data_IF_296297398877
#
_entry.id   IF_296297398877
#
_cell.length_a   1.000
_cell.length_b   1.000
_cell.length_c   1.000
_cell.angle_alpha   90.00
_cell.angle_beta   90.00
_cell.angle_gamma   90.00
#
_symmetry.space_group_name_H-M   'P 1'
#
loop_
_entity.id
_entity.type
_entity.pdbx_description
1 polymer ?
#
# COMPACT_ATOMS: atom_id res chain seq x y z
N UNK A 1 4.63 -21.48 13.08
CA UNK A 1 3.89 -20.67 13.65
C UNK A 1 2.62 -21.28 13.38
N UNK A 2 2.09 -22.16 11.59
CA UNK A 2 0.96 -22.62 11.43
C UNK A 2 0.48 -24.40 12.12
N UNK A 3 1.60 -24.75 12.44
CA UNK A 3 1.07 -25.96 13.31
C UNK A 3 0.13 -25.89 14.84
N UNK A 4 1.03 -24.57 15.15
CA UNK A 4 0.00 -24.51 16.16
C UNK A 4 -1.57 -23.77 16.07
N UNK A 5 -1.57 -22.91 15.35
CA UNK A 5 -3.24 -22.86 14.93
C UNK A 5 -3.76 -23.99 14.28
N UNK A 6 -3.35 -24.98 13.73
CA UNK A 6 -3.97 -26.23 13.73
C UNK A 6 -4.49 -26.66 14.73
N UNK A 7 -3.88 -26.83 15.66
CA UNK A 7 -4.00 -27.41 16.69
C UNK A 7 -5.47 -26.74 17.56
N UNK A 8 -5.54 -25.70 17.17
CA UNK A 8 -6.20 -24.90 18.53
C UNK A 8 -7.86 -24.98 17.43
N UNK A 9 -8.00 -25.14 16.00
CA UNK A 9 -8.95 -25.27 15.32
C UNK A 9 -9.53 -26.30 15.65
N UNK A 10 -8.92 -27.92 15.47
CA UNK A 10 -9.45 -28.94 16.03
C UNK A 10 -10.22 -29.13 17.53
N UNK A 11 -9.65 -28.22 18.00
CA UNK A 11 -9.91 -28.42 19.82
C UNK A 11 -11.30 -27.58 19.93
N UNK A 12 -11.38 -26.66 18.69
CA UNK A 12 -13.21 -26.37 18.72
C UNK A 12 -14.43 -27.13 18.09
N UNK A 13 -13.91 -28.17 17.32
CA UNK A 13 -14.89 -28.77 16.77
C UNK A 13 -15.16 -30.08 17.48
N UNK A 14 -14.91 -30.56 18.54
CA UNK A 14 -14.90 -31.80 19.56
C UNK A 14 -16.13 -30.78 20.41
N UNK A 15 -17.35 -30.91 20.04
CA UNK A 15 -18.72 -30.72 20.93
C UNK A 15 -18.25 -31.45 22.41
N UNK A 16 -17.96 -30.50 23.44
CA UNK A 16 -17.42 -31.17 24.61
C UNK A 16 -18.67 -32.28 25.09
N UNK A 17 -17.93 -33.01 25.72
CA UNK A 17 -18.47 -34.13 26.58
C UNK A 17 -20.11 -33.82 27.33
N UNK A 18 -19.75 -32.50 27.92
CA UNK A 18 -21.02 -32.27 28.60
C UNK A 18 -21.85 -31.38 28.05
N UNK A 19 -22.17 -31.23 26.81
CA UNK A 19 -22.97 -30.42 26.17
C UNK A 19 -23.80 -31.75 25.50
N UNK A 20 -23.16 -32.73 25.33
CA UNK A 20 -23.74 -34.37 24.83
C UNK A 20 -24.85 -35.03 26.20
N UNK A 21 -24.14 -34.96 27.62
CA UNK A 21 -24.56 -35.27 28.15
C UNK A 21 -26.20 -34.16 28.71
N UNK A 22 -25.94 -32.97 28.35
CA UNK A 22 -26.71 -31.94 28.92
C UNK A 22 -28.13 -32.17 27.67
N UNK A 23 -27.65 -32.50 26.09
CA UNK A 23 -28.91 -33.10 25.60
C UNK A 23 -29.63 -34.33 25.05
N UNK A 24 -28.38 -35.31 25.43
CA UNK A 24 -29.35 -36.61 26.43
C UNK A 24 -30.33 -36.27 27.50
N UNK A 25 -30.00 -35.84 28.53
CA UNK A 25 -30.66 -35.55 29.69
C UNK A 25 -32.19 -34.71 29.15
N UNK A 26 -31.71 -33.08 28.49
CA UNK A 26 -33.02 -32.39 27.99
C UNK A 26 -33.99 -33.58 27.16
N UNK A 27 -33.72 -33.86 26.83
CA UNK A 27 -34.75 -35.14 25.34
C UNK A 27 -35.19 -36.06 26.17
N UNK A 28 -34.22 -36.70 27.51
CA UNK A 28 -34.71 -37.84 28.15
C UNK A 28 -36.01 -37.13 29.24
N UNK A 29 -35.95 -35.95 29.62
CA UNK A 29 -36.67 -34.87 30.40
C UNK A 29 -37.97 -34.67 29.39
N UNK A 30 -38.08 -34.65 28.06
CA UNK A 30 -38.97 -34.00 27.20
C UNK A 30 -40.22 -35.49 27.07
N UNK A 31 -39.44 -36.74 26.92
CA UNK A 31 -40.27 -37.86 27.01
C UNK A 31 -40.88 -38.15 28.34
N UNK A 32 -40.12 -38.14 29.30
CA UNK A 32 -40.80 -37.81 30.48
C UNK A 32 -42.02 -36.88 30.75
N UNK A 33 -42.00 -35.71 30.44
CA UNK A 33 -42.82 -35.04 30.63
C UNK A 33 -43.84 -35.34 29.93
N UNK A 34 -43.80 -35.67 28.26
CA UNK A 34 -44.87 -36.13 27.48
C UNK A 34 -45.79 -37.59 27.54
N UNK A 35 -45.50 -38.08 28.51
CA UNK A 35 -45.50 -39.48 29.66
C UNK A 35 -46.68 -38.86 30.71
N UNK A 36 -46.00 -37.78 31.34
CA UNK A 36 -46.89 -37.34 32.61
C UNK A 36 -47.93 -36.94 31.71
N UNK A 37 -47.98 -35.76 31.13
CA UNK A 37 -49.12 -35.36 30.25
C UNK A 37 -50.00 -36.19 29.52
N UNK A 38 -49.95 -37.50 29.29
CA UNK A 38 -50.70 -38.32 28.78
C UNK A 38 -52.26 -38.79 29.52
N UNK A 39 -52.06 -38.89 31.02
CA UNK A 39 -52.45 -39.28 31.60
C UNK A 39 -53.61 -38.76 32.08
N UNK A 40 -54.14 -37.08 31.96
CA UNK A 40 -54.85 -36.77 32.59
C UNK A 40 -56.05 -35.64 31.62
N UNK A 41 -55.95 -36.30 30.85
CA UNK A 41 -57.43 -35.36 29.11
C UNK A 41 -57.92 -36.55 29.00
N UNK A 42 -58.91 -37.11 29.47
CA UNK A 42 -59.72 -37.86 28.87
C UNK A 42 -60.95 -37.04 29.16
N UNK A 43 -61.10 -36.26 27.65
CA UNK A 43 -62.26 -35.71 27.12
C UNK A 43 -62.38 -35.15 25.83
N UNK A 44 -63.12 -35.41 24.75
CA UNK A 44 -63.10 -34.82 23.35
C UNK A 44 -62.13 -35.38 22.00
N UNK A 45 -62.04 -36.89 22.49
CA UNK A 45 -61.98 -37.42 20.61
C UNK A 45 -62.93 -37.12 19.68
N UNK A 46 -62.62 -36.23 18.60
CA UNK A 46 -62.82 -36.83 17.60
C UNK A 46 -62.06 -35.68 16.71
N UNK A 47 -62.39 -34.37 17.10
CA UNK A 47 -61.26 -33.37 15.81
C UNK A 47 -59.90 -33.26 16.20
N UNK A 48 -59.25 -33.75 17.40
CA UNK A 48 -57.75 -33.54 17.61
C UNK A 48 -56.96 -34.49 16.81
N UNK A 49 -57.58 -35.98 16.53
CA UNK A 49 -57.10 -37.25 15.70
C UNK A 49 -56.26 -36.49 14.12
N UNK A 50 -57.11 -35.42 13.89
CA UNK A 50 -56.66 -34.76 12.03
C UNK A 50 -55.48 -33.70 12.69
N UNK A 51 -55.70 -32.97 13.38
CA UNK A 51 -54.43 -32.17 13.80
C UNK A 51 -53.55 -32.55 14.19
N UNK A 52 -53.46 -33.64 15.17
CA UNK A 52 -51.70 -34.72 14.97
C UNK A 52 -51.30 -35.12 14.05
N UNK A 53 -52.17 -35.88 13.44
CA UNK A 53 -51.95 -36.48 12.36
C UNK A 53 -50.86 -35.38 11.32
N UNK A 54 -51.79 -33.93 11.17
CA UNK A 54 -50.60 -33.28 9.93
C UNK A 54 -49.69 -32.51 10.68
N UNK A 55 -49.81 -32.55 11.98
CA UNK A 55 -48.63 -31.93 13.01
C UNK A 55 -47.60 -32.99 13.33
N UNK A 56 -47.79 -34.43 12.91
CA UNK A 56 -46.94 -35.85 13.40
C UNK A 56 -46.01 -35.80 11.50
N UNK A 57 -46.91 -35.59 10.82
CA UNK A 57 -46.61 -35.10 9.28
C UNK A 57 -45.65 -34.42 8.94
N UNK A 58 -45.72 -33.07 9.46
CA UNK A 58 -44.81 -31.89 9.78
C UNK A 58 -43.47 -32.10 9.98
N UNK A 59 -43.74 -32.79 11.73
CA UNK A 59 -42.59 -32.99 12.15
C UNK A 59 -41.87 -34.46 11.57
N UNK A 60 -42.21 -35.67 11.16
CA UNK A 60 -41.71 -36.14 9.90
C UNK A 60 -40.83 -35.79 9.12
N UNK A 61 -41.55 -34.70 8.47
CA UNK A 61 -41.20 -34.19 7.29
C UNK A 61 -39.83 -32.89 7.60
N UNK A 62 -39.74 -32.37 8.86
CA UNK A 62 -38.91 -31.63 9.43
C UNK A 62 -37.52 -32.14 9.81
N UNK A 63 -37.93 -33.93 10.41
CA UNK A 63 -36.74 -34.81 10.85
C UNK A 63 -35.92 -35.22 9.52
N UNK A 64 -37.04 -35.95 8.67
CA UNK A 64 -36.66 -35.89 7.31
C UNK A 64 -35.63 -34.94 6.65
N UNK A 65 -35.81 -33.83 7.03
CA UNK A 65 -35.12 -32.72 6.21
C UNK A 65 -33.70 -32.42 7.07
N UNK A 66 -33.74 -32.35 7.86
CA UNK A 66 -32.63 -32.42 9.33
C UNK A 66 -31.69 -33.95 8.98
N UNK A 67 -31.84 -34.78 8.93
CA UNK A 67 -31.66 -36.11 8.26
C UNK A 67 -30.60 -36.20 7.11
N UNK A 68 -31.34 -35.41 5.89
CA UNK A 68 -30.82 -35.08 4.62
C UNK A 68 -29.59 -34.21 4.92
N UNK A 69 -30.09 -33.12 5.91
CA UNK A 69 -29.07 -32.11 5.66
C UNK A 69 -27.47 -32.19 6.75
N UNK A 70 -27.82 -33.31 7.58
CA UNK A 70 -26.77 -33.89 8.74
C UNK A 70 -25.87 -34.87 7.34
N UNK A 71 -26.27 -36.19 6.47
CA UNK A 71 -25.84 -36.66 5.60
C UNK A 71 -24.91 -35.92 4.45
N UNK A 72 -26.06 -34.71 4.13
CA UNK A 72 -24.72 -33.51 3.15
C UNK A 72 -23.40 -33.18 3.78
N UNK A 73 -23.67 -33.15 4.86
CA UNK A 73 -22.52 -32.39 5.89
C UNK A 73 -21.49 -32.90 6.11
N UNK A 74 -21.84 -34.36 6.53
CA UNK A 74 -21.25 -35.66 6.67
C UNK A 74 -19.99 -36.16 5.21
N UNK A 75 -21.08 -36.32 4.68
CA UNK A 75 -20.65 -36.06 2.99
C UNK A 75 -19.08 -35.48 2.03
N UNK A 76 -19.80 -34.06 2.81
CA UNK A 76 -18.89 -33.01 2.11
C UNK A 76 -17.34 -33.13 3.31
N UNK A 77 -17.74 -33.25 4.71
CA UNK A 77 -16.25 -33.74 5.20
C UNK A 77 -15.63 -34.50 5.23
N UNK A 78 -15.97 -35.36 4.64
CA UNK A 78 -15.48 -36.85 4.36
C UNK A 78 -14.99 -36.70 3.16
N UNK A 79 -15.93 -35.73 2.13
CA UNK A 79 -14.95 -35.98 1.00
C UNK A 79 -13.89 -34.98 1.17
N UNK A 80 -13.94 -33.54 1.81
CA UNK A 80 -12.92 -33.02 1.96
C UNK A 80 -11.54 -33.83 2.78
N UNK A 81 -11.44 -34.68 3.78
CA UNK A 81 -10.74 -35.14 4.48
C UNK A 81 -9.77 -36.20 3.83
N UNK A 82 -10.58 -37.01 2.51
CA UNK A 82 -10.29 -37.53 1.39
C UNK A 82 -9.64 -37.07 0.61
N UNK A 83 -9.93 -35.73 0.22
CA UNK A 83 -9.17 -35.30 -1.09
C UNK A 83 -7.81 -34.67 -0.49
N UNK A 84 -7.86 -34.34 0.63
CA UNK A 84 -6.74 -33.66 1.85
C UNK A 84 -5.83 -35.46 1.90
N UNK A 85 -6.11 -35.87 2.55
CA UNK A 85 -5.24 -37.30 2.13
C UNK A 85 -4.73 -37.88 1.11
N UNK A 86 -5.68 -37.94 0.15
CA UNK A 86 -5.45 -38.71 -0.78
C UNK A 86 -4.06 -37.16 -1.79
N UNK A 87 -4.26 -36.32 -1.58
CA UNK A 87 -2.88 -35.63 -1.78
C UNK A 87 -1.74 -35.31 -1.09
N UNK A 88 -1.65 -35.52 -0.13
CA UNK A 88 -0.28 -35.93 1.06
C UNK A 88 0.09 -37.13 0.87
N UNK A 89 -0.52 -38.41 0.49
CA UNK A 89 -0.23 -39.86 -0.25
C UNK A 89 0.26 -39.87 -1.68
N UNK A 90 -0.26 -38.80 -2.47
CA UNK A 90 0.69 -38.91 -3.82
C UNK A 90 1.79 -38.24 -4.06
N UNK A 91 2.42 -37.27 -2.55
CA UNK A 91 3.24 -36.96 -2.99
C UNK A 91 4.25 -37.61 -2.17
N UNK A 92 4.07 -38.26 -1.28
CA UNK A 92 5.11 -39.10 -0.59
C UNK A 92 5.10 -40.15 -1.09
N UNK A 93 4.57 -40.91 -1.86
CA UNK A 93 4.61 -42.14 -3.10
C UNK A 93 5.49 -41.26 -4.51
N UNK A 94 5.07 -40.55 -4.83
CA UNK A 94 6.02 -39.60 -5.96
C UNK A 94 7.60 -39.35 -5.21
N UNK A 95 8.37 -38.79 -4.06
CA UNK A 95 9.64 -39.64 -3.54
C UNK A 95 9.53 -40.61 -3.51
N UNK A 96 8.98 -41.39 -2.98
CA UNK A 96 9.34 -42.82 -2.89
C UNK A 96 10.14 -43.17 -4.14
N UNK A 97 9.11 -43.12 -4.86
CA UNK A 97 9.33 -43.68 -6.91
C UNK A 97 10.55 -42.88 -7.10
N UNK A 98 10.85 -41.61 -6.87
CA UNK A 98 12.12 -41.33 -7.29
C UNK A 98 13.07 -41.35 -6.67
N UNK A 99 12.82 -42.01 -5.35
CA UNK A 99 14.35 -42.76 -3.96
C UNK A 99 14.65 -43.98 -4.90
N UNK A 100 13.30 -44.70 -5.19
CA UNK A 100 13.63 -46.22 -6.25
C UNK A 100 14.18 -45.67 -7.38
N UNK A 101 13.98 -45.17 -7.95
CA UNK A 101 14.95 -45.10 -9.00
C UNK A 101 15.96 -44.47 -9.16
N UNK A 102 16.67 -43.69 -8.06
CA UNK A 102 18.01 -43.40 -8.03
C UNK A 102 18.83 -44.47 -6.84
N UNK A 103 18.07 -45.33 -6.47
CA UNK A 103 18.85 -47.09 -5.60
C UNK A 103 19.22 -47.37 -7.06
N UNK A 104 17.78 -48.03 -8.15
CA UNK A 104 18.08 -48.62 -8.82
C UNK A 104 18.79 -48.65 -10.13
N UNK A 105 19.20 -47.39 -10.19
CA UNK A 105 20.63 -46.82 -11.09
C UNK A 105 21.96 -47.13 -10.29
N UNK A 106 22.00 -46.61 -9.29
CA UNK A 106 23.18 -46.84 -8.56
C UNK A 106 23.68 -48.25 -8.61
N UNK A 107 22.69 -49.19 -8.09
CA UNK A 107 22.52 -50.40 -8.02
C UNK A 107 22.99 -51.23 -9.02
N UNK A 108 22.37 -50.98 -10.52
CA UNK A 108 22.58 -51.39 -11.54
C UNK A 108 24.34 -51.15 -12.14
N UNK A 109 24.50 -49.85 -12.03
CA UNK A 109 25.65 -49.31 -12.24
C UNK A 109 26.96 -50.42 -11.14
N UNK A 110 26.69 -50.30 -9.71
CA UNK A 110 27.63 -51.45 -9.33
C UNK A 110 27.62 -52.84 -9.85
N UNK A 111 26.17 -53.28 -10.01
CA UNK A 111 26.55 -54.84 -10.84
C UNK A 111 27.02 -54.46 -12.25
N UNK A 112 26.90 -53.73 -12.70
CA UNK A 112 28.05 -53.75 -14.05
C UNK A 112 29.43 -53.55 -14.11
N UNK A 113 30.00 -52.86 -12.96
CA UNK A 113 31.20 -52.70 -12.37
C UNK A 113 32.02 -54.21 -11.76
N UNK A 114 31.26 -55.43 -10.92
CA UNK A 114 31.44 -56.29 -10.71
C UNK A 114 31.53 -57.01 -11.20
N UNK A 115 30.55 -57.49 -12.95
CA UNK A 115 30.75 -57.80 -13.67
C UNK A 115 31.95 -57.65 -15.10
N UNK A 116 31.82 -56.74 -15.19
CA UNK A 116 33.14 -55.96 -15.43
C UNK A 116 34.36 -56.43 -15.18
N UNK A 117 34.80 -56.54 -14.30
CA UNK A 117 35.84 -56.44 -12.94
C UNK A 117 36.38 -58.24 -12.78
N UNK A 118 35.15 -59.29 -12.92
CA UNK A 118 35.08 -60.53 -13.50
C UNK A 118 35.44 -60.74 -14.78
N UNK A 119 35.04 -60.48 -15.13
CA UNK A 119 35.20 -60.68 -17.24
C UNK A 119 36.56 -60.36 -17.54
N UNK A 120 37.34 -58.94 -17.13
CA UNK A 120 38.45 -58.98 -17.16
C UNK A 120 39.42 -59.81 -16.44
N UNK A 121 39.27 -60.23 -15.14
CA UNK A 121 39.93 -61.19 -14.40
C UNK A 121 39.69 -62.39 -15.23
N UNK A 122 38.48 -63.05 -16.08
CA UNK A 122 38.81 -63.97 -16.75
C UNK A 122 39.42 -63.82 -18.12
N UNK A 123 39.09 -62.80 -19.18
CA UNK A 123 39.78 -62.19 -20.18
C UNK A 123 41.64 -62.54 -19.96
N UNK A 124 42.24 -62.00 -18.63
CA UNK A 124 43.68 -61.40 -18.40
C UNK A 124 43.88 -63.57 -18.64
N UNK A 125 43.12 -64.64 -17.45
CA UNK A 125 43.38 -65.68 -17.00
C UNK A 125 43.50 -66.44 -18.65
N UNK A 126 42.54 -65.97 -19.58
CA UNK A 126 42.56 -66.62 -20.39
C UNK A 126 43.85 -66.05 -21.67
N UNK A 127 44.07 -64.50 -21.45
CA UNK A 127 45.00 -64.50 -22.32
C UNK A 127 46.41 -64.86 -21.81
N UNK A 128 46.37 -65.43 -20.20
CA UNK A 128 47.32 -66.02 -19.69
C UNK A 128 47.89 -67.31 -20.68
N UNK A 129 46.95 -68.26 -20.32
CA UNK A 129 46.77 -69.96 -20.68
C UNK A 129 46.91 -69.50 -22.89
N UNK A 130 46.06 -68.67 -23.60
CA UNK A 130 46.76 -68.26 -24.55
C UNK A 130 48.19 -68.20 -24.71
N UNK A 131 48.68 -67.53 -24.21
CA UNK A 131 49.99 -67.04 -24.41
C UNK A 131 51.12 -68.06 -23.89
N UNK A 132 50.66 -69.22 -23.15
CA UNK A 132 51.50 -70.46 -22.52
C UNK A 132 51.20 -71.49 -23.58
N UNK A 133 49.51 -71.44 -24.01
CA UNK A 133 49.55 -72.54 -25.08
C UNK A 133 50.44 -72.04 -26.53
N UNK A 134 50.90 -70.65 -26.69
CA UNK A 134 51.35 -70.27 -27.75
C UNK A 134 52.74 -70.32 -27.59
N UNK A 135 52.95 -70.19 -26.98
CA UNK A 135 54.53 -70.40 -26.58
C UNK A 135 55.23 -71.92 -26.27
N UNK A 136 54.34 -72.46 -25.69
CA UNK A 136 54.38 -74.30 -25.53
C UNK A 136 54.01 -74.75 -27.13
N UNK A 137 53.47 -73.97 -28.02
CA UNK A 137 53.12 -74.67 -29.44
C UNK A 137 54.46 -74.17 -30.48
N UNK A 138 55.39 -73.48 -29.87
CA UNK A 138 56.32 -72.47 -30.39
C UNK A 138 57.67 -73.20 -30.48
N UNK A 139 57.69 -73.52 -28.78
CA UNK A 139 58.94 -74.70 -28.28
C UNK A 139 58.52 -75.93 -28.73
N UNK A 140 57.71 -76.55 -28.98
CA UNK A 140 57.46 -77.56 -29.90
C UNK A 140 57.42 -77.98 -31.03
N UNK A 141 57.55 -76.89 -31.74
CA UNK A 141 57.69 -76.60 -33.01
C UNK A 141 59.33 -76.31 -33.42
N UNK A 142 60.15 -75.58 -32.33
CA UNK A 142 61.85 -75.24 -31.83
C UNK A 142 62.09 -76.46 -31.54
N UNK A 143 61.82 -77.59 -30.46
CA UNK A 143 62.25 -79.18 -30.44
C UNK A 143 62.47 -79.61 -31.38
N UNK A 144 61.76 -79.87 -32.79
CA UNK A 144 62.00 -80.30 -33.89
C UNK A 144 63.09 -79.82 -34.58
N UNK A 145 63.38 -78.75 -34.42
CA UNK A 145 64.57 -77.56 -35.16
C UNK A 145 65.81 -77.51 -34.82
N UNK A 146 65.72 -77.46 -32.83
CA UNK A 146 66.74 -77.15 -31.39
C UNK A 146 66.98 -78.64 -30.94
N UNK A 147 67.60 -79.42 -32.20
CA UNK A 147 69.04 -80.38 -31.80
C UNK A 147 70.30 -79.10 -32.19
N UNK A 148 69.64 -77.87 -31.88
CA UNK A 148 70.54 -76.61 -32.36
C UNK A 148 70.13 -75.70 -31.27
N UNK A 149 71.34 -75.58 -30.10
CA UNK A 149 71.02 -74.44 -29.19
C UNK A 149 69.89 -73.87 -28.36
N UNK A 150 70.44 -73.48 -27.45
CA UNK A 150 69.39 -73.40 -26.20
C UNK A 150 69.47 -71.91 -26.44
N UNK A 151 68.53 -71.83 -24.68
CA UNK A 151 68.12 -70.55 -23.69
C UNK A 151 67.36 -69.34 -24.04
N UNK A 152 66.05 -69.37 -23.94
CA UNK A 152 65.52 -68.46 -22.88
C UNK A 152 65.02 -67.08 -23.19
N UNK A 153 63.96 -66.46 -23.31
CA UNK A 153 63.62 -65.18 -23.77
C UNK A 153 62.79 -64.86 -22.20
N UNK A 154 63.28 -63.90 -21.77
CA UNK A 154 62.09 -62.33 -21.42
C UNK A 154 63.16 -61.36 -21.75
N UNK A 155 63.74 -60.88 -22.58
CA UNK A 155 64.35 -59.53 -23.03
C UNK A 155 63.73 -59.15 -24.50
N UNK A 156 62.84 -59.88 -24.89
CA UNK A 156 62.55 -60.33 -26.23
C UNK A 156 62.26 -58.74 -27.24
N UNK A 157 62.08 -57.53 -26.62
CA UNK A 157 61.33 -56.28 -27.72
C UNK A 157 62.55 -55.33 -27.64
N UNK A 158 63.37 -54.84 -26.43
CA UNK A 158 64.70 -54.32 -26.92
C UNK A 158 65.55 -55.00 -27.64
N UNK A 159 65.91 -56.05 -26.88
CA UNK A 159 66.48 -57.21 -27.58
C UNK A 159 66.64 -57.17 -28.85
N UNK A 160 65.19 -58.02 -29.48
CA UNK A 160 65.30 -57.68 -31.17
C UNK A 160 65.24 -56.45 -31.81
N UNK A 161 65.40 -55.09 -31.28
CA UNK A 161 65.79 -53.96 -32.30
C UNK A 161 67.10 -53.75 -31.93
N UNK A 162 68.01 -53.69 -30.53
CA UNK A 162 69.39 -54.45 -30.72
C UNK A 162 70.07 -55.43 -31.22
N UNK A 163 69.38 -56.74 -31.30
CA UNK A 163 69.77 -57.51 -32.26
C UNK A 163 69.71 -57.90 -33.59
N UNK A 164 68.63 -56.76 -34.00
CA UNK A 164 68.68 -56.70 -36.02
C UNK A 164 69.62 -55.23 -36.15
N UNK A 165 70.07 -54.65 -35.16
CA UNK A 165 71.25 -53.27 -34.97
C UNK A 165 72.52 -54.06 -35.18
N UNK A 166 72.56 -54.94 -34.20
CA UNK A 166 73.46 -55.68 -34.25
C UNK A 166 73.61 -56.75 -35.27
N UNK A 167 72.75 -57.58 -35.42
CA UNK A 167 73.00 -58.80 -37.25
C UNK A 167 73.74 -57.62 -38.12
N UNK A 168 73.12 -56.19 -38.45
CA UNK A 168 73.01 -55.05 -39.44
C UNK A 168 74.87 -54.81 -39.43
N UNK A 169 75.17 -54.93 -37.94
CA UNK A 169 76.63 -54.61 -37.64
C UNK A 169 77.70 -55.47 -37.66
N UNK A 170 77.47 -56.71 -37.56
CA UNK A 170 78.21 -57.91 -37.63
C UNK A 170 78.31 -58.34 -39.19
N UNK A 171 77.15 -58.13 -39.74
CA UNK A 171 77.34 -58.29 -41.34
C UNK A 171 78.18 -57.20 -41.64
N UNK A 172 78.27 -56.28 -41.39
CA UNK A 172 79.46 -55.13 -41.95
C UNK A 172 80.42 -55.26 -41.28
N UNK A 173 81.06 -55.92 -40.62
CA UNK A 173 82.45 -56.15 -39.53
C UNK A 173 82.74 -57.76 -39.95
N UNK A 174 81.50 -58.42 -39.96
CA UNK A 174 82.42 -60.00 -41.00
C UNK A 174 82.31 -59.58 -42.09
N UNK A 175 81.51 -58.72 -42.66
CA UNK A 175 81.95 -59.25 -44.51
C UNK A 175 83.67 -58.34 -44.42
N UNK A 176 83.76 -57.53 -43.78
CA UNK A 176 85.24 -56.88 -43.96
C UNK A 176 86.16 -58.49 -44.04
N UNK A 177 86.18 -58.57 -42.32
CA UNK A 177 87.36 -59.71 -42.14
C UNK A 177 86.93 -61.01 -43.06
N UNK A 178 85.93 -61.59 -43.57
CA UNK A 178 85.85 -62.22 -45.04
C UNK A 178 86.56 -62.30 -45.86
N UNK A 179 86.47 -61.27 -46.34
CA UNK A 179 87.08 -60.68 -47.47
C UNK A 179 88.75 -60.69 -47.54
N UNK A 180 89.14 -60.35 -46.02
CA UNK A 180 90.51 -60.39 -45.92
C UNK A 180 91.27 -61.50 -45.77
N UNK A 181 90.11 -62.18 -45.08
CA UNK A 181 90.97 -63.83 -44.85
C UNK A 181 90.76 -64.64 -46.11
N UNK A 182 90.30 -64.20 -47.06
CA UNK A 182 90.09 -65.18 -48.50
C UNK A 182 91.30 -64.02 -49.65
N UNK A 183 91.45 -62.87 -49.52
CA UNK A 183 92.68 -62.14 -49.49
C UNK A 183 94.14 -63.06 -49.16
N UNK A 184 94.16 -63.52 -48.13
CA UNK A 184 94.70 -63.92 -47.43
C UNK A 184 95.32 -65.76 -48.36
N UNK A 185 94.30 -66.32 -48.31
CA UNK A 185 94.43 -66.98 -48.55
C UNK A 185 94.42 -67.80 -50.02
N UNK A 186 94.79 -67.12 -50.66
CA UNK A 186 94.67 -66.73 -52.33
C UNK A 186 96.59 -66.86 -52.91
N UNK A 187 97.16 -66.16 -51.35
CA UNK A 187 98.46 -66.19 -51.73
C UNK A 187 99.26 -67.42 -51.17
N UNK A 188 98.88 -68.74 -50.92
CA UNK A 188 99.65 -69.73 -50.69
C UNK A 188 99.76 -70.85 -52.09
N UNK A 189 98.95 -70.15 -52.81
CA UNK A 189 99.20 -71.56 -54.16
C UNK A 189 99.69 -70.95 -55.47
N UNK A 190 100.80 -71.28 -55.92
CA UNK A 190 101.21 -70.89 -56.67
C UNK A 190 100.85 -71.66 -58.27
N UNK A 191 100.66 -70.52 -59.29
CA UNK A 191 100.24 -70.91 -60.81
C UNK A 191 98.86 -70.91 -61.29
N UNK A 192 98.29 -69.56 -61.73
CA UNK A 192 97.20 -69.10 -62.13
C UNK A 192 96.37 -68.30 -61.58
N UNK A 193 97.27 -67.38 -60.53
CA UNK A 193 96.83 -66.59 -59.52
C UNK A 193 95.82 -65.22 -60.10
N UNK A 194 96.87 -64.58 -61.42
CA UNK A 194 96.10 -63.43 -61.50
C UNK A 194 94.31 -63.31 -62.37
N UNK A 195 94.38 -64.30 -62.86
CA UNK A 195 92.70 -64.61 -63.63
C UNK A 195 91.67 -64.39 -61.92
N UNK A 196 91.78 -65.55 -61.16
CA UNK A 196 91.26 -65.85 -60.07
C UNK A 196 91.54 -64.64 -59.12
N UNK A 197 92.70 -63.89 -58.99
CA UNK A 197 92.06 -62.84 -58.36
C UNK A 197 91.73 -61.61 -59.21
N UNK A 198 91.88 -61.20 -59.99
CA UNK A 198 91.13 -60.42 -61.30
C UNK A 198 89.24 -60.95 -61.05
N UNK A 199 89.15 -61.48 -61.14
CA UNK A 199 87.53 -62.50 -60.75
C UNK A 199 87.36 -61.56 -59.49
N UNK A 200 87.67 -62.44 -58.64
CA UNK A 200 87.10 -62.36 -57.21
C UNK A 200 86.95 -60.61 -56.82
N UNK A 201 88.54 -60.16 -57.14
CA UNK A 201 88.05 -58.06 -57.23
C UNK A 201 87.12 -57.83 -58.26
N UNK A 202 86.53 -58.26 -58.89
CA UNK A 202 85.76 -58.03 -59.63
C UNK A 202 83.84 -58.19 -59.20
N UNK A 203 84.05 -59.24 -58.17
CA UNK A 203 82.99 -59.93 -57.90
C UNK A 203 82.81 -59.37 -56.45
N UNK A 204 83.56 -59.14 -55.40
CA UNK A 204 83.71 -57.75 -54.18
C UNK A 204 83.14 -56.42 -54.77
N UNK A 205 84.25 -55.88 -56.12
CA UNK A 205 83.29 -55.16 -56.06
C UNK A 205 82.18 -54.94 -56.46
N UNK A 206 81.22 -55.87 -57.47
CA UNK A 206 79.84 -55.90 -57.73
C UNK A 206 79.25 -56.10 -57.13
N UNK A 207 79.43 -56.55 -55.78
CA UNK A 207 78.92 -57.15 -54.20
C UNK A 207 78.65 -55.81 -53.26
N UNK A 208 79.53 -54.79 -52.97
CA UNK A 208 79.91 -53.76 -52.72
C UNK A 208 79.44 -52.81 -53.61
N UNK A 209 78.81 -52.88 -55.01
CA UNK A 209 78.03 -51.85 -55.53
C UNK A 209 76.62 -52.27 -55.67
N UNK A 210 76.23 -53.24 -55.18
CA UNK A 210 74.88 -53.73 -55.25
C UNK A 210 74.47 -53.47 -53.54
N UNK A 211 75.39 -53.85 -52.67
CA UNK A 211 74.93 -52.84 -51.39
C UNK A 211 74.86 -51.56 -51.03
N UNK A 212 75.70 -50.55 -51.49
CA UNK A 212 75.92 -49.45 -51.92
C UNK A 212 74.30 -49.01 -52.48
N UNK A 213 73.91 -49.59 -53.54
CA UNK A 213 72.95 -49.58 -54.40
C UNK A 213 71.43 -49.55 -53.56
N UNK A 214 71.48 -50.41 -52.70
CA UNK A 214 70.56 -51.01 -51.93
C UNK A 214 70.84 -50.22 -50.24
N UNK A 215 71.20 -50.31 -50.19
CA UNK A 215 71.80 -49.05 -48.72
C UNK A 215 71.21 -47.74 -48.93
N UNK A 216 71.66 -47.01 -50.35
CA UNK A 216 70.90 -45.95 -50.63
C UNK A 216 69.13 -46.02 -51.20
N UNK A 217 68.75 -46.96 -51.40
CA UNK A 217 67.04 -47.36 -51.71
C UNK A 217 66.23 -47.43 -50.28
N UNK A 218 67.03 -48.06 -48.86
CA UNK A 218 66.89 -48.62 -47.50
C UNK A 218 66.70 -47.44 -46.74
N UNK A 219 68.06 -46.31 -46.94
CA UNK A 219 67.64 -45.24 -46.74
C UNK A 219 66.21 -43.95 -46.91
N UNK A 220 66.57 -44.07 -47.98
CA UNK A 220 65.68 -42.46 -49.01
C UNK A 220 64.24 -43.40 -48.21
N UNK A 221 63.87 -44.72 -48.73
CA UNK A 221 62.52 -44.98 -48.11
C UNK A 221 62.32 -45.33 -46.65
N UNK A 222 63.26 -45.17 -45.65
CA UNK A 222 63.38 -45.04 -44.59
C UNK A 222 62.97 -43.69 -43.70
N UNK A 223 64.00 -42.41 -44.46
CA UNK A 223 63.42 -40.98 -44.79
C UNK A 223 62.11 -40.85 -44.63
N UNK A 224 61.28 -41.17 -46.22
CA UNK A 224 59.82 -40.87 -46.48
C UNK A 224 59.61 -41.29 -45.75
N UNK A 225 59.27 -42.56 -45.14
CA UNK A 225 58.43 -43.39 -43.73
C UNK A 225 58.32 -42.40 -42.58
N UNK A 226 59.69 -42.06 -42.21
CA UNK A 226 60.05 -41.46 -40.94
C UNK A 226 59.11 -39.92 -40.73
N UNK A 227 59.46 -39.47 -42.17
CA UNK A 227 58.59 -37.98 -42.30
C UNK A 227 57.38 -38.47 -42.55
N UNK A 228 56.07 -39.53 -42.65
CA UNK A 228 55.05 -39.49 -43.15
C UNK A 228 54.60 -40.14 -41.85
N UNK A 229 55.24 -40.93 -41.11
CA UNK A 229 54.68 -40.61 -39.88
C UNK A 229 54.56 -40.00 -38.57
N UNK A 230 55.64 -39.44 -38.75
CA UNK A 230 55.88 -38.00 -37.81
C UNK A 230 55.07 -36.69 -38.29
N UNK A 231 54.34 -36.85 -39.58
CA UNK A 231 53.68 -36.44 -40.19
C UNK A 231 51.84 -36.96 -39.79
N UNK A 232 51.90 -38.45 -39.89
CA UNK A 232 50.24 -38.21 -39.37
C UNK A 232 50.20 -38.38 -37.27
N UNK A 233 51.24 -38.42 -37.32
CA UNK A 233 50.93 -38.34 -35.57
C UNK A 233 50.41 -36.95 -35.51
N UNK A 234 51.46 -35.78 -36.18
CA UNK A 234 51.20 -34.30 -36.13
C UNK A 234 49.59 -34.05 -36.16
N UNK A 235 49.33 -34.73 -37.16
CA UNK A 235 47.89 -34.35 -37.74
C UNK A 235 46.37 -34.92 -36.80
N UNK A 236 47.08 -36.18 -36.50
CA UNK A 236 46.15 -36.66 -35.40
C UNK A 236 46.07 -35.68 -34.01
N UNK A 237 47.29 -35.57 -33.76
CA UNK A 237 47.54 -34.32 -32.47
C UNK A 237 46.51 -33.17 -32.90
N UNK A 238 46.98 -32.54 -33.77
CA UNK A 238 45.96 -31.28 -34.70
C UNK A 238 44.53 -31.31 -34.32
N UNK A 239 44.11 -32.67 -34.51
CA UNK A 239 42.91 -33.05 -34.27
C UNK A 239 42.13 -33.00 -33.07
N UNK A 240 42.71 -33.37 -32.21
CA UNK A 240 42.48 -33.56 -31.02
C UNK A 240 42.34 -32.32 -30.03
N UNK A 241 43.63 -31.68 -30.50
CA UNK A 241 43.61 -30.46 -30.06
C UNK A 241 42.28 -29.88 -30.22
N UNK A 242 42.14 -29.69 -31.48
CA UNK A 242 40.88 -28.97 -31.75
C UNK A 242 39.58 -29.11 -31.03
N UNK A 243 39.20 -30.65 -31.27
CA UNK A 243 38.10 -31.13 -30.60
C UNK A 243 37.94 -30.77 -28.93
N UNK A 244 39.61 -30.87 -27.68
CA UNK A 244 39.29 -30.89 -26.78
C UNK A 244 39.27 -29.28 -26.80
N UNK A 245 39.79 -27.87 -27.54
CA UNK A 245 39.34 -26.98 -27.77
C UNK A 245 38.01 -26.54 -27.38
N UNK A 246 36.95 -27.25 -29.10
CA UNK A 246 35.76 -27.37 -28.92
C UNK A 246 34.78 -27.26 -28.19
N UNK A 247 35.28 -28.65 -27.28
CA UNK A 247 34.45 -29.26 -25.94
C UNK A 247 34.57 -28.27 -24.74
N UNK A 248 35.90 -27.71 -24.70
CA UNK A 248 36.24 -26.91 -23.42
C UNK A 248 35.62 -25.21 -24.04
N UNK A 249 35.25 -24.95 -25.13
CA UNK A 249 34.71 -23.39 -25.61
C UNK A 249 32.72 -23.89 -25.23
N UNK A 250 32.18 -24.77 -25.31
CA UNK A 250 30.88 -25.20 -25.17
C UNK A 250 30.60 -25.55 -23.93
N UNK A 251 31.24 -26.16 -23.28
CA UNK A 251 31.70 -26.11 -21.89
C UNK A 251 31.68 -24.99 -21.36
N UNK A 252 32.68 -24.08 -21.54
CA UNK A 252 32.51 -22.56 -21.18
C UNK A 252 31.07 -21.76 -21.44
N UNK A 253 30.89 -22.22 -22.56
CA UNK A 253 29.37 -21.35 -22.49
C UNK A 253 28.61 -21.69 -22.27
N UNK A 254 28.21 -22.95 -21.72
CA UNK A 254 27.24 -23.54 -21.23
C UNK A 254 27.21 -23.55 -19.77
N UNK A 255 28.26 -23.18 -19.37
CA UNK A 255 28.64 -22.76 -17.66
C UNK A 255 28.04 -21.02 -17.62
N UNK A 256 28.50 -20.20 -18.35
CA UNK A 256 27.79 -18.74 -18.79
C UNK A 256 26.16 -19.12 -18.98
N UNK A 257 25.55 -19.50 -19.37
CA UNK A 257 24.22 -19.82 -19.95
C UNK A 257 23.54 -20.10 -19.06
N UNK A 258 24.07 -20.99 -17.87
CA UNK A 258 23.36 -21.61 -16.53
C UNK A 258 23.34 -20.76 -15.40
N UNK A 259 24.46 -19.59 -15.29
CA UNK A 259 24.64 -18.61 -14.68
C UNK A 259 23.62 -17.90 -14.80
N UNK A 260 23.42 -17.33 -16.09
CA UNK A 260 22.33 -16.20 -16.71
C UNK A 260 20.92 -16.64 -16.69
N UNK A 261 20.94 -18.07 -17.22
CA UNK A 261 19.38 -18.55 -16.94
C UNK A 261 19.26 -18.35 -14.96
N UNK A 262 19.67 -18.70 -14.26
CA UNK A 262 20.30 -18.74 -12.82
C UNK A 262 19.42 -17.17 -12.62
N UNK A 263 20.59 -16.38 -12.35
CA UNK A 263 20.20 -14.65 -12.28
C UNK A 263 18.95 -14.35 -12.96
N UNK A 264 18.67 -14.78 -13.97
CA UNK A 264 17.25 -14.28 -14.90
C UNK A 264 16.41 -14.36 -13.81
N UNK A 265 16.21 -15.87 -13.36
CA UNK A 265 14.84 -16.78 -12.79
C UNK A 265 14.97 -16.12 -11.38
N UNK A 266 16.08 -15.51 -10.64
CA UNK A 266 16.21 -14.54 -9.57
C UNK A 266 15.38 -13.27 -9.93
N UNK A 267 15.99 -12.63 -11.04
CA UNK A 267 15.32 -11.24 -11.38
C UNK A 267 13.70 -11.47 -11.17
N UNK A 268 13.28 -12.30 -11.86
CA UNK A 268 11.75 -12.38 -12.05
C UNK A 268 11.39 -12.56 -10.72
N UNK A 269 11.81 -13.98 -10.03
CA UNK A 269 11.54 -13.80 -8.68
C UNK A 269 11.50 -12.75 -7.36
N UNK A 270 12.43 -11.72 -7.71
CA UNK A 270 12.52 -10.63 -6.59
C UNK A 270 11.66 -9.71 -7.23
N UNK A 271 11.15 -9.59 -8.51
CA UNK A 271 10.25 -8.53 -8.99
C UNK A 271 9.27 -8.92 -8.81
N UNK A 272 8.58 -10.55 -9.02
CA UNK A 272 7.25 -10.98 -8.28
C UNK A 272 6.73 -11.01 -6.84
N UNK A 273 7.84 -11.06 -6.20
CA UNK A 273 8.11 -10.65 -4.90
C UNK A 273 7.66 -9.05 -4.18
N UNK A 274 8.45 -8.21 -5.06
CA UNK A 274 8.43 -6.94 -4.93
C UNK A 274 6.96 -6.36 -5.32
N UNK A 275 6.09 -7.11 -6.49
CA UNK A 275 5.08 -6.46 -6.66
C UNK A 275 4.04 -7.17 -5.50
N UNK A 276 4.02 -8.37 -5.16
CA UNK A 276 3.22 -8.83 -4.12
C UNK A 276 3.05 -8.32 -2.99
N UNK A 277 4.85 -7.92 -2.45
CA UNK A 277 4.74 -6.95 -1.45
C UNK A 277 4.14 -5.53 -1.54
N UNK A 278 4.38 -5.07 -2.73
CA UNK A 278 3.90 -3.35 -2.73
C UNK A 278 2.17 -3.83 -2.53
N UNK A 279 1.19 -4.57 -3.59
CA UNK A 279 0.20 -4.75 -3.46
C UNK A 279 -0.62 -5.17 -1.78
N UNK A 280 0.82 -6.26 -0.81
CA UNK A 280 -0.03 -6.68 -0.08
C UNK A 280 0.20 -4.86 1.29
N UNK A 281 1.41 -4.30 0.98
CA UNK A 281 0.98 -2.66 1.66
C UNK A 281 -0.27 -2.18 1.09
N UNK A 282 -0.59 -2.09 -0.17
CA UNK A 282 -1.55 -1.23 -0.20
C UNK A 282 -2.96 -1.66 0.33
N UNK A 283 -2.86 -3.17 0.17
CA UNK A 283 -4.32 -3.71 0.49
C UNK A 283 -4.50 -3.38 1.78
N UNK A 284 -3.29 -3.35 2.76
CA UNK A 284 -3.30 -3.24 4.41
C UNK A 284 -4.00 -1.90 4.98
N UNK A 285 -3.07 -1.14 3.93
CA UNK A 285 -3.41 0.40 4.25
C UNK A 285 -4.68 0.63 4.17
N UNK A 286 -5.39 -0.14 2.67
CA UNK A 286 -6.87 0.50 2.66
C UNK A 286 -7.66 -0.48 3.46
N UNK A 287 -7.13 -1.64 3.66
CA UNK A 287 -8.09 -2.16 4.83
C UNK A 287 -7.98 -1.69 5.97
N UNK A 288 -7.01 -0.70 6.85
CA UNK A 288 -6.88 -0.21 7.66
C UNK A 288 -7.37 1.05 7.66
N UNK A 289 -7.65 1.83 7.03
CA UNK A 289 -8.28 2.87 6.70
C UNK A 289 -10.26 2.63 6.51
N UNK A 290 -10.03 1.78 5.96
CA UNK A 290 -11.52 1.16 5.81
C UNK A 290 -12.39 1.16 7.61
N UNK A 291 -11.39 0.23 7.79
CA UNK A 291 -11.89 -0.31 9.34
C UNK A 291 -11.84 1.33 10.35
N UNK A 292 -10.81 2.40 9.98
CA UNK A 292 -11.21 3.02 11.03
C UNK A 292 -11.91 4.26 10.77
N UNK A 293 -12.53 4.76 9.06
CA UNK A 293 -13.76 5.35 8.76
C UNK A 293 -14.86 4.64 9.67
N UNK A 294 -14.66 2.75 9.32
CA UNK A 294 -16.04 2.66 9.99
C UNK A 294 -15.97 2.61 11.82
N UNK A 295 -15.07 2.53 12.53
CA UNK A 295 -14.85 2.69 13.87
C UNK A 295 -15.38 4.00 13.95
N UNK A 296 -14.54 5.38 13.32
CA UNK A 296 -14.80 6.93 13.62
C UNK A 296 -16.57 6.95 13.14
N UNK A 297 -17.47 6.30 11.83
CA UNK A 297 -18.55 6.41 11.80
C UNK A 297 -19.81 6.19 13.46
N UNK A 298 -19.02 4.40 13.63
CA UNK A 298 -20.10 4.71 15.39
C UNK A 298 -19.53 5.24 16.23
N UNK A 299 -17.99 5.56 16.60
CA UNK A 299 -17.97 6.29 17.20
C UNK A 299 -18.74 8.03 17.42
N UNK A 300 -19.30 8.30 16.30
CA UNK A 300 -19.81 9.68 15.97
C UNK A 300 -21.21 9.52 16.21
N UNK A 301 -21.70 8.34 15.77
CA UNK A 301 -23.27 7.86 15.96
C UNK A 301 -23.31 7.75 18.17
N UNK A 302 -22.24 6.92 18.61
CA UNK A 302 -22.25 7.12 19.78
C UNK A 302 -22.39 8.52 20.56
N UNK A 303 -21.32 8.93 20.42
CA UNK A 303 -21.01 10.86 20.74
C UNK A 303 -22.59 11.20 20.04
N UNK A 304 -23.24 11.37 19.25
CA UNK A 304 -24.40 11.69 19.20
C UNK A 304 -25.60 11.73 20.03
N UNK A 305 -25.94 10.28 20.41
CA UNK A 305 -26.59 9.52 21.54
C UNK A 305 -26.46 10.14 22.62
N UNK A 306 -24.80 9.99 23.10
CA UNK A 306 -24.89 10.33 24.56
C UNK A 306 -25.31 11.64 24.27
N UNK A 307 -24.97 12.46 23.61
CA UNK A 307 -24.95 14.23 23.39
C UNK A 307 -26.43 14.68 23.65
N UNK A 308 -27.44 13.82 23.08
CA UNK A 308 -29.11 14.06 22.91
C UNK A 308 -29.76 14.55 24.16
N UNK A 309 -29.18 13.74 25.98
CA UNK A 309 -29.58 14.07 26.49
C UNK A 309 -29.56 15.75 26.95
N UNK A 310 -28.22 16.32 26.85
CA UNK A 310 -27.88 17.69 27.16
C UNK A 310 -28.51 18.64 26.19
N UNK A 311 -28.14 18.42 24.95
CA UNK A 311 -28.87 19.31 23.81
C UNK A 311 -30.29 19.61 23.97
N UNK A 312 -31.31 18.25 24.44
CA UNK A 312 -32.47 18.50 25.41
C UNK A 312 -32.26 19.46 26.59
N UNK A 313 -32.16 19.28 27.29
CA UNK A 313 -31.73 20.46 28.32
C UNK A 313 -31.39 21.54 27.85
N UNK A 314 -30.25 22.20 26.74
CA UNK A 314 -30.04 23.17 26.55
C UNK A 314 -31.11 24.08 25.85
N UNK A 315 -32.03 23.32 24.96
CA UNK A 315 -33.27 23.52 24.57
C UNK A 315 -33.95 24.14 25.65
N UNK A 316 -34.25 23.69 26.46
CA UNK A 316 -35.21 24.51 27.81
C UNK A 316 -34.58 25.54 28.32
N UNK A 317 -33.02 25.20 28.54
CA UNK A 317 -32.59 26.57 29.13
C UNK A 317 -32.79 27.79 28.39
N UNK A 318 -32.56 27.60 27.17
CA UNK A 318 -32.53 28.39 26.08
C UNK A 318 -34.29 29.24 25.60
N UNK A 319 -34.84 27.96 25.93
CA UNK A 319 -36.09 29.08 25.78
C UNK A 319 -36.66 29.55 28.12
N UNK A 320 -36.13 28.64 28.63
CA UNK A 320 -36.00 29.66 29.78
C UNK A 320 -35.30 31.07 29.99
N UNK A 321 -34.15 31.38 29.09
CA UNK A 321 -33.58 32.45 29.74
C UNK A 321 -34.65 33.53 28.17
N UNK A 322 -34.98 33.26 27.17
CA UNK A 322 -35.95 33.77 26.26
C UNK A 322 -37.42 34.30 26.92
N UNK A 323 -37.67 33.37 27.78
CA UNK A 323 -39.14 33.74 27.80
C UNK A 323 -39.08 34.31 29.77
N UNK A 324 -37.93 34.13 30.32
CA UNK A 324 -37.25 35.59 31.18
C UNK A 324 -37.47 36.97 30.51
N UNK A 325 -36.70 37.14 29.69
CA UNK A 325 -36.45 38.11 29.27
C UNK A 325 -37.52 39.08 28.79
N UNK A 326 -38.53 38.10 27.93
CA UNK A 326 -39.84 38.71 27.48
C UNK A 326 -40.86 38.88 28.82
N UNK A 327 -40.68 38.39 29.63
CA UNK A 327 -41.13 38.91 30.86
C UNK A 327 -40.91 40.09 31.57
N UNK A 328 -39.72 40.11 31.62
CA UNK A 328 -38.56 41.50 32.51
C UNK A 328 -39.20 42.42 31.27
N UNK A 329 -39.00 42.40 30.02
CA UNK A 329 -39.64 43.64 29.03
C UNK A 329 -40.98 43.38 29.23
N UNK A 330 -41.85 43.10 29.65
CA UNK A 330 -43.61 43.54 29.57
C UNK A 330 -43.39 44.16 31.17
N UNK A 331 -42.63 43.56 31.88
CA UNK A 331 -43.02 43.99 33.45
C UNK A 331 -42.61 45.37 33.64
N UNK A 332 -41.30 45.73 32.61
CA UNK A 332 -40.46 46.79 32.87
C UNK A 332 -41.79 47.91 31.53
N UNK A 333 -42.18 47.80 30.89
CA UNK A 333 -42.91 48.09 29.92
C UNK A 333 -43.83 48.80 30.91
N UNK A 334 -45.27 48.13 31.92
CA UNK A 334 -45.89 48.53 32.35
C UNK A 334 -45.40 49.14 33.49
N UNK A 335 -44.56 48.99 34.06
CA UNK A 335 -43.66 50.11 35.33
C UNK A 335 -43.42 51.92 34.67
N UNK A 336 -42.82 51.44 33.23
CA UNK A 336 -43.14 52.41 32.64
C UNK A 336 -43.81 53.58 32.15
N UNK A 337 -45.61 52.68 32.09
CA UNK A 337 -47.02 53.39 31.77
C UNK A 337 -47.25 54.02 33.29
N UNK A 338 -47.19 53.34 34.14
CA UNK A 338 -47.46 53.78 35.44
C UNK A 338 -46.71 54.52 35.92
N UNK A 339 -45.31 54.95 35.77
CA UNK A 339 -44.44 56.03 36.26
C UNK A 339 -45.34 57.06 35.39
N UNK A 340 -45.42 57.26 33.78
CA UNK A 340 -45.30 58.36 33.12
C UNK A 340 -46.84 58.56 32.97
N UNK A 341 -48.06 57.90 33.75
CA UNK A 341 -48.84 58.37 34.14
C UNK A 341 -48.65 58.81 35.53
N UNK A 342 -48.33 58.61 36.27
CA UNK A 342 -48.13 59.42 37.89
C UNK A 342 -47.17 60.57 37.35
N UNK A 343 -46.02 60.71 36.54
CA UNK A 343 -45.46 62.02 35.83
C UNK A 343 -46.32 63.14 35.63
N UNK A 344 -47.39 62.56 35.00
CA UNK A 344 -48.35 63.31 33.95
C UNK A 344 -49.24 63.85 35.37
N UNK A 345 -49.78 62.52 35.84
CA UNK A 345 -51.38 63.50 37.08
C UNK A 345 -50.13 64.85 37.54
N UNK A 346 -49.07 64.27 38.25
CA UNK A 346 -48.17 65.26 38.88
C UNK A 346 -48.18 66.95 38.19
N UNK A 347 -47.47 66.37 37.19
CA UNK A 347 -47.45 67.47 36.56
C UNK A 347 -48.57 68.61 36.16
N UNK A 348 -49.95 67.99 35.91
CA UNK A 348 -51.18 68.25 35.77
C UNK A 348 -51.83 69.48 37.04
N UNK A 349 -50.86 68.66 38.29
CA UNK A 349 -51.70 68.78 40.13
C UNK A 349 -50.50 70.45 40.06
N UNK A 350 -49.33 69.85 39.72
CA UNK A 350 -48.97 71.10 39.97
C UNK A 350 -48.69 72.45 38.94
N UNK A 351 -49.16 72.47 37.74
CA UNK A 351 -49.62 73.48 36.56
C UNK A 351 -50.94 74.42 37.38
N UNK A 352 -51.79 73.31 38.00
CA UNK A 352 -53.04 73.76 38.52
C UNK A 352 -52.64 74.47 39.45
N UNK A 353 -51.86 73.83 40.97
CA UNK A 353 -51.48 74.93 41.50
C UNK A 353 -51.11 76.33 41.42
N UNK A 354 -50.00 76.11 40.30
CA UNK A 354 -49.64 77.55 40.17
C UNK A 354 -50.03 78.24 39.41
N UNK A 355 -51.50 77.55 38.33
CA UNK A 355 -52.71 78.94 38.41
C UNK A 355 -53.42 79.46 38.96
N UNK A 356 -53.53 78.45 40.15
CA UNK A 356 -54.57 78.87 41.53
C UNK A 356 -53.79 79.98 42.22
N UNK A 357 -52.23 79.78 42.67
CA UNK A 357 -51.68 81.27 43.24
C UNK A 357 -51.75 82.08 42.15
N UNK A 358 -51.11 82.31 41.12
CA UNK A 358 -51.37 83.39 39.65
C UNK A 358 -52.51 83.68 39.63
N UNK A 359 -53.70 83.26 39.48
CA UNK A 359 -55.12 83.84 40.27
C UNK A 359 -54.97 84.56 41.29
N UNK A 360 -54.72 84.25 42.47
CA UNK A 360 -54.97 84.60 43.63
C UNK A 360 -53.91 85.87 43.71
N UNK A 361 -52.69 85.75 42.66
CA UNK A 361 -52.00 87.52 42.82
C UNK A 361 -52.62 88.15 42.35
N UNK A 362 -53.03 87.61 40.99
CA UNK A 362 -53.73 88.59 39.98
C UNK A 362 -54.86 89.22 40.89
N UNK A 363 -55.93 88.39 41.52
CA UNK A 363 -56.94 89.34 41.57
C UNK A 363 -56.32 90.66 43.56
N UNK A 364 -54.84 89.74 43.94
CA UNK A 364 -54.45 90.75 45.04
C UNK A 364 -53.66 91.75 44.36
N UNK A 365 -52.70 92.13 43.01
CA UNK A 365 -52.77 93.09 42.37
C UNK A 365 -53.90 94.10 41.75
N UNK A 366 -54.95 93.26 41.26
CA UNK A 366 -55.99 94.03 40.81
C UNK A 366 -57.10 94.72 42.19
N UNK A 367 -56.97 94.02 43.37
CA UNK A 367 -57.26 94.63 44.69
C UNK A 367 -56.32 96.10 44.91
N UNK A 368 -54.84 95.96 44.64
CA UNK A 368 -54.18 97.02 44.99
C UNK A 368 -54.35 98.10 44.18
N UNK A 369 -54.53 97.82 42.67
CA UNK A 369 -54.84 98.80 41.39
C UNK A 369 -55.86 99.94 41.85
N UNK A 370 -57.27 98.93 42.40
CA UNK A 370 -57.95 99.62 42.66
C UNK A 370 -58.23 100.67 44.06
N UNK A 371 -57.31 99.89 44.99
CA UNK A 371 -57.35 100.63 45.69
C UNK A 371 -56.20 102.05 45.57
N UNK A 372 -55.14 101.26 44.78
CA UNK A 372 -54.31 103.21 44.46
C UNK A 372 -54.95 103.73 43.39
N UNK A 373 -56.00 103.18 43.00
CA UNK A 373 -56.79 104.58 42.40
C UNK A 373 -58.02 104.91 43.13
N UNK A 374 -58.76 104.25 44.36
CA UNK A 374 -59.17 105.12 45.02
C UNK A 374 -58.07 106.50 46.43
N UNK A 375 -57.09 106.17 46.09
CA UNK A 375 -56.09 106.79 47.39
C UNK A 375 -55.93 107.94 46.40
N UNK A 376 -56.07 108.04 44.68
CA UNK A 376 -55.76 109.40 43.87
C UNK A 376 -56.30 110.32 44.35
N UNK A 377 -55.64 111.22 45.05
CA UNK A 377 -56.22 112.78 45.09
C UNK A 377 -56.89 113.20 44.02
N UNK A 378 -57.87 113.59 43.94
CA UNK A 378 -58.68 114.27 42.92
C UNK A 378 -58.19 115.26 41.85
N UNK A 379 -57.61 116.08 42.99
CA UNK A 379 -56.81 117.61 42.72
C UNK A 379 -55.40 117.49 41.98
N UNK A 380 -54.72 115.34 42.45
CA UNK A 380 -53.38 115.30 41.30
C UNK A 380 -54.16 114.69 40.20
N UNK A 381 -55.07 114.08 39.80
CA UNK A 381 -55.54 113.84 37.99
C UNK A 381 -55.25 114.61 37.22
N UNK A 382 -54.47 113.90 36.27
CA UNK A 382 -54.03 114.48 35.18
C UNK A 382 -55.32 115.30 35.06
N UNK A 383 -56.52 115.09 34.60
CA UNK A 383 -57.64 115.80 34.18
C UNK A 383 -57.76 116.82 35.05
N UNK A 384 -57.99 116.87 35.82
CA UNK A 384 -58.16 118.20 36.99
C UNK A 384 -56.79 119.03 37.29
N UNK A 385 -55.71 118.56 37.21
CA UNK A 385 -54.48 119.22 36.95
C UNK A 385 -54.58 120.14 35.87
N UNK A 386 -55.01 119.83 34.84
CA UNK A 386 -55.41 120.29 33.64
C UNK A 386 -56.36 121.25 33.46
N UNK A 387 -57.51 121.01 34.24
CA UNK A 387 -58.84 121.97 34.57
C UNK A 387 -58.20 123.03 35.28
N UNK A 388 -57.50 122.91 36.43
CA UNK A 388 -57.15 123.76 37.49
C UNK A 388 -55.77 124.70 36.53
N UNK A 389 -55.28 124.32 36.08
CA UNK A 389 -54.33 124.82 35.07
C UNK A 389 -54.81 125.94 33.97
N UNK A 390 -55.98 125.51 33.10
CA UNK A 390 -56.66 126.32 32.60
C UNK A 390 -57.47 127.23 33.23
N UNK A 391 -58.33 127.14 34.48
CA UNK A 391 -58.97 128.63 35.10
C UNK A 391 -58.07 129.26 35.87
N UNK A 392 -56.46 129.11 35.93
CA UNK A 392 -55.57 130.36 36.12
C UNK A 392 -55.36 130.58 35.20
N UNK A 393 -54.67 130.12 33.34
CA UNK A 393 -54.92 131.01 32.52
C UNK A 393 -55.39 131.53 32.04
N UNK A 394 -57.06 131.27 32.20
CA UNK A 394 -58.30 132.17 31.78
C UNK A 394 -58.38 133.60 32.69
N UNK A 395 -57.86 133.20 33.84
CA UNK A 395 -57.88 134.48 34.79
C UNK A 395 -56.27 135.33 34.84
N UNK A 396 -55.58 135.40 34.05
CA UNK A 396 -54.76 136.00 33.23
C UNK A 396 -54.64 137.22 33.14
N UNK A 397 -54.93 138.27 32.95
CA UNK A 397 -54.59 139.82 32.16
C UNK A 397 -53.53 140.19 31.29
N UNK A 398 -52.39 139.74 31.73
CA UNK A 398 -51.52 139.90 31.15
C UNK A 398 -50.79 138.56 29.82
N UNK A 399 -50.11 138.81 28.97
CA UNK A 399 -49.98 137.98 27.95
C UNK A 399 -48.46 137.36 28.49
N UNK A 400 -47.69 138.37 29.21
CA UNK A 400 -46.21 137.40 29.44
C UNK A 400 -46.57 136.35 31.04
N UNK A 401 -47.85 136.43 31.17
CA UNK A 401 -48.19 135.56 32.54
C UNK A 401 -48.39 134.38 32.11
N UNK A 402 -49.40 134.35 30.36
CA UNK A 402 -49.85 133.39 29.93
C UNK A 402 -48.74 132.10 29.74
N UNK A 403 -47.84 132.72 29.00
CA UNK A 403 -46.34 132.52 28.49
C UNK A 403 -45.53 131.92 29.23
N UNK A 404 -45.14 132.04 30.48
CA UNK A 404 -44.64 131.59 31.63
C UNK A 404 -45.22 130.22 32.13
N UNK A 405 -46.63 130.36 32.48
CA UNK A 405 -47.55 129.16 33.30
C UNK A 405 -47.72 127.86 32.19
N UNK A 406 -47.52 128.52 30.70
CA UNK A 406 -47.38 127.48 29.64
C UNK A 406 -45.67 126.79 29.65
N UNK A 407 -45.03 127.42 29.44
CA UNK A 407 -43.71 126.49 29.79
C UNK A 407 -43.48 126.03 30.84
N UNK A 408 -44.04 126.39 32.03
CA UNK A 408 -44.14 125.68 33.20
C UNK A 408 -45.00 124.20 33.47
N UNK A 409 -45.99 124.38 32.33
CA UNK A 409 -46.73 122.98 32.65
C UNK A 409 -46.10 121.80 31.36
N UNK A 410 -45.31 122.66 30.32
CA UNK A 410 -44.66 122.03 29.11
C UNK A 410 -43.14 120.90 30.49
N UNK A 411 -42.90 121.73 31.33
CA UNK A 411 -41.73 121.43 31.94
C UNK A 411 -41.89 119.91 32.71
N UNK A 412 -43.43 119.91 33.66
CA UNK A 412 -43.86 119.33 34.09
C UNK A 412 -44.82 117.93 33.66
N UNK A 413 -44.54 118.03 32.35
CA UNK A 413 -45.01 116.87 31.37
C UNK A 413 -43.63 115.82 30.75
N UNK A 414 -42.96 115.08 31.62
CA UNK A 414 -42.06 113.51 31.23
C UNK A 414 -42.73 112.68 30.94
N UNK A 415 -43.22 112.78 29.24
CA UNK A 415 -44.03 111.83 28.79
C UNK A 415 -44.82 112.51 27.06
N UNK A 416 -44.41 113.45 26.55
CA UNK A 416 -44.46 113.97 25.15
C UNK A 416 -43.83 113.14 23.91
N UNK A 417 -42.88 112.27 24.75
CA UNK A 417 -42.35 111.39 23.50
C UNK A 417 -43.50 109.97 23.64
N UNK A 418 -44.42 109.37 24.46
CA UNK A 418 -45.28 108.39 24.12
C UNK A 418 -46.69 108.95 23.43
N UNK A 419 -46.80 109.97 23.22
CA UNK A 419 -47.89 110.04 22.67
C UNK A 419 -47.58 110.61 20.81
N UNK A 420 -46.62 110.99 21.09
CA UNK A 420 -45.85 111.13 19.24
C UNK A 420 -45.60 110.12 18.57
N UNK A 421 -45.04 109.02 19.32
CA UNK A 421 -45.16 107.65 18.97
C UNK A 421 -46.33 106.76 18.44
N UNK A 422 -46.98 107.05 19.05
CA UNK A 422 -48.92 105.84 19.50
C UNK A 422 -49.47 106.94 18.26
N UNK A 423 -49.50 107.86 18.17
CA UNK A 423 -50.56 108.36 17.27
C UNK A 423 -49.41 108.42 15.64
N UNK A 424 -48.42 108.42 15.49
CA UNK A 424 -47.94 107.97 14.08
C UNK A 424 -48.23 106.58 13.75
N UNK A 425 -48.13 106.07 14.79
CA UNK A 425 -48.84 104.55 14.50
C UNK A 425 -50.01 103.83 14.43
N UNK A 426 -50.84 104.86 15.23
CA UNK A 426 -52.19 104.80 14.89
C UNK A 426 -53.28 105.38 13.91
N UNK A 427 -52.49 106.58 13.38
CA UNK A 427 -53.77 107.30 12.08
C UNK A 427 -52.83 106.61 10.98
N UNK A 428 -51.44 105.75 10.49
CA UNK A 428 -51.39 105.52 9.53
C UNK A 428 -52.00 104.90 8.46
N UNK A 429 -52.23 103.71 9.03
CA UNK A 429 -52.75 102.46 8.30
C UNK A 429 -54.82 102.35 8.53
N UNK A 430 -55.18 103.37 8.78
CA UNK A 430 -56.54 104.02 8.78
C UNK A 430 -57.20 104.77 8.10
N UNK A 431 -56.22 105.43 7.04
CA UNK A 431 -56.09 106.52 6.30
C UNK A 431 -56.25 105.76 4.32
N UNK A 432 -55.35 104.79 4.71
CA UNK A 432 -55.08 104.15 3.70
C UNK A 432 -56.25 102.99 3.60
N UNK A 433 -56.58 102.21 4.25
CA UNK A 433 -57.99 101.53 4.02
C UNK A 433 -59.33 101.89 3.64
N UNK A 434 -59.29 103.54 3.92
CA UNK A 434 -60.79 103.91 3.77
C UNK A 434 -60.61 104.68 2.34
N UNK A 435 -59.37 105.04 1.94
CA UNK A 435 -59.44 106.01 0.24
C UNK A 435 -59.09 104.22 -0.48
N UNK A 436 -59.20 103.34 -0.63
CA UNK A 436 -59.02 102.38 -1.35
C UNK A 436 -60.18 101.96 -1.71
N UNK A 437 -61.32 101.62 -0.56
CA UNK A 437 -62.31 101.28 -0.35
C UNK A 437 -63.68 102.47 -0.74
N UNK A 438 -63.02 103.85 -1.27
CA UNK A 438 -63.83 105.13 -1.84
C UNK A 438 -63.62 105.30 -3.30
N UNK A 439 -62.10 104.52 -3.81
CA UNK A 439 -61.48 104.42 -5.01
C UNK A 439 -62.14 103.03 -6.01
N UNK A 440 -62.61 102.17 -5.34
CA UNK A 440 -63.35 101.17 -5.59
C UNK A 440 -65.01 101.44 -6.15
N UNK A 441 -65.35 102.32 -5.63
CA UNK A 441 -66.65 102.24 -5.42
C UNK A 441 -67.73 103.83 -6.26
N UNK A 442 -66.73 104.44 -7.06
CA UNK A 442 -67.34 106.18 -7.45
C UNK A 442 -66.23 105.88 -9.09
N UNK A 443 -65.54 105.25 -9.38
CA UNK A 443 -64.54 105.27 -10.83
C UNK A 443 -64.12 103.97 -11.81
N UNK A 444 -65.08 104.30 -12.39
CA UNK A 444 -64.81 104.06 -13.70
C UNK A 444 -64.12 104.39 -15.11
#
# INVERSE_FOLDING_TARGET
MERILMNQEVKKSIMSATDYIDAVHKFILSQKLTTLCSDTVVHNKERDIDITKDAAKKFNAIQAWWLNMTEQNYKSSVRSATSVSNCSTAQKTSFDILRDNAATIIQSHYRRLKERRNFLKMMKAICLVQTVVRTWLTVKKNTKINKFCSASGQEFRSGIRSFRGWMVRSYHILGHACTENASLKCQVKGLNNSEIEAATRIQIAWKNFLHRSLHKRTYAATKIQSYYRGWRLRMRFMKQKQAITKIQSNFRRLKCWRAFQNAWKEFICRTLQNQTLAATRIQSHFRGLQSRRNFMKKKQAIIKIQSFPWLAVKKELSAIIIQSFVRGRMARREARRYRYLVVMIQSHWKGYVARKESRGRLKDSRLRMVESAKNVDDSKRIINRHLSALSVLLSMKSISGILHHCETLERMGSGVDYVRGRISTLIKPKIDTKLISYWLIVGG
#
